data_IF_893481968105
#
_entry.id   IF_893481968105
#
_cell.length_a   1.000
_cell.length_b   1.000
_cell.length_c   1.000
_cell.angle_alpha   90.00
_cell.angle_beta   90.00
_cell.angle_gamma   90.00
#
_symmetry.space_group_name_H-M   'P 1'
#
loop_
_entity.id
_entity.type
_entity.pdbx_description
1 polymer ?
#
# COMPACT_ATOMS: atom_id res chain seq x y z
N UNK A 1 -13.47 -1.86 -8.34
CA UNK A 1 -13.39 -1.01 -7.93
C UNK A 1 -12.16 -0.85 -7.28
N UNK A 2 -11.82 0.67 -6.65
CA UNK A 2 -10.60 1.45 -6.01
C UNK A 2 -11.02 1.03 -4.94
N UNK A 3 -10.12 0.50 -3.58
CA UNK A 3 -9.92 0.45 -2.25
C UNK A 3 -8.92 1.07 -1.88
N UNK A 4 -9.03 1.20 -0.13
CA UNK A 4 -8.06 1.56 0.10
C UNK A 4 -7.61 0.78 1.18
N UNK A 5 -6.44 0.49 1.49
CA UNK A 5 -5.94 -0.73 2.35
C UNK A 5 -5.03 -0.16 3.22
N UNK A 6 -5.27 -0.13 4.93
CA UNK A 6 -4.78 1.00 5.86
C UNK A 6 -5.01 -0.21 7.05
N UNK A 7 -3.89 0.51 8.19
CA UNK A 7 -3.79 0.19 9.25
C UNK A 7 -2.97 1.61 10.23
N UNK A 8 -2.67 1.36 11.29
CA UNK A 8 -1.90 2.11 12.29
C UNK A 8 -0.54 2.57 11.69
N UNK A 9 -0.06 1.95 10.84
CA UNK A 9 1.58 2.51 9.89
C UNK A 9 1.18 3.39 8.64
N UNK A 10 0.06 2.82 8.28
CA UNK A 10 -0.18 4.00 6.54
C UNK A 10 -1.61 3.53 6.27
N UNK A 11 -1.82 3.76 4.83
CA UNK A 11 -2.70 3.36 4.05
C UNK A 11 -1.92 3.64 1.98
N UNK A 12 -2.20 3.13 1.72
CA UNK A 12 -2.58 2.67 0.03
C UNK A 12 -3.89 2.54 -0.73
N UNK A 13 -3.99 2.76 -2.34
CA UNK A 13 -4.98 2.48 -2.66
C UNK A 13 -4.47 1.18 -3.69
N UNK A 14 -5.58 0.65 -4.07
CA UNK A 14 -5.38 -0.61 -5.14
C UNK A 14 -6.67 -0.68 -5.94
N UNK A 15 -7.00 -1.34 -7.04
CA UNK A 15 -7.70 -1.74 -7.54
C UNK A 15 -8.29 -3.22 -7.02
N UNK A 16 -8.94 -3.78 -6.99
CA UNK A 16 -9.30 -5.01 -6.27
C UNK A 16 -10.18 -5.54 -7.58
N UNK A 17 -9.87 -7.22 -7.33
CA UNK A 17 -10.42 -8.08 -8.29
C UNK A 17 -10.84 -9.10 -6.84
N UNK A 18 -11.87 -9.91 -7.32
CA UNK A 18 -12.31 -11.07 -6.15
C UNK A 18 -12.30 -12.12 -7.40
N UNK A 19 -11.82 -13.17 -5.96
CA UNK A 19 -11.30 -14.29 -6.66
C UNK A 19 -11.70 -15.48 -5.79
N UNK A 20 -11.74 -17.13 -6.25
CA UNK A 20 -12.10 -17.93 -5.28
C UNK A 20 -10.62 -19.02 -4.74
N UNK A 21 -9.87 -18.45 -5.44
CA UNK A 21 -8.51 -18.51 -5.29
C UNK A 21 -7.79 -18.44 -4.20
N UNK A 22 -8.57 -17.14 -2.90
CA UNK A 22 -7.62 -16.67 -1.93
C UNK A 22 -8.53 -17.08 -0.87
N UNK A 23 -8.10 -17.13 -0.55
CA UNK A 23 -9.06 -17.67 1.15
C UNK A 23 -9.64 -16.48 1.86
N UNK A 24 -11.15 -16.93 2.56
CA UNK A 24 -11.86 -15.69 2.91
C UNK A 24 -10.82 -14.88 4.05
N UNK A 25 -11.09 -13.45 4.19
CA UNK A 25 -10.34 -12.58 5.39
C UNK A 25 -8.52 -12.31 4.85
N UNK A 26 -8.29 -13.44 3.37
CA UNK A 26 -7.21 -12.45 3.13
C UNK A 26 -7.17 -12.36 1.60
N UNK A 27 -6.14 -10.94 2.11
CA UNK A 27 -6.25 -9.91 0.71
C UNK A 27 -4.76 -10.56 0.52
N UNK A 28 -4.56 -10.18 -0.98
CA UNK A 28 -3.43 -10.54 -2.14
C UNK A 28 -2.79 -8.99 -2.64
N UNK A 29 -1.44 -8.72 -2.25
CA UNK A 29 -1.43 -7.45 -3.00
C UNK A 29 0.56 -7.56 -3.44
N UNK A 30 0.63 -7.72 -4.50
CA UNK A 30 2.01 -7.95 -5.07
C UNK A 30 3.02 -6.70 -4.48
N UNK A 31 4.50 -7.15 -4.70
CA UNK A 31 5.68 -6.10 -3.68
C UNK A 31 5.77 -5.75 -5.80
N UNK A 32 6.50 -4.09 -5.37
CA UNK A 32 6.76 -3.91 -6.73
C UNK A 32 6.46 -2.87 -7.19
N UNK A 33 5.41 -2.31 -6.72
CA UNK A 33 4.55 -0.67 -6.80
C UNK A 33 5.73 0.05 -6.48
N UNK A 34 5.99 1.36 -7.62
CA UNK A 34 6.57 2.32 -6.92
C UNK A 34 5.86 3.50 -6.01
N UNK A 35 6.49 3.57 -5.19
CA UNK A 35 5.92 4.64 -4.39
C UNK A 35 5.88 5.59 -4.79
N UNK A 36 4.49 6.45 -4.34
CA UNK A 36 3.50 7.40 -5.16
C UNK A 36 2.86 8.27 -3.75
N UNK A 37 3.93 8.87 -2.80
CA UNK A 37 3.18 9.48 -1.41
C UNK A 37 3.06 10.80 -1.76
N UNK A 38 1.56 11.21 -1.95
CA UNK A 38 0.57 12.58 -1.96
C UNK A 38 -0.31 12.50 -0.62
N UNK A 39 -0.56 14.14 -0.47
CA UNK A 39 -1.30 14.49 0.87
C UNK A 39 -2.77 14.52 0.25
N UNK A 40 -3.38 13.27 0.89
CA UNK A 40 -5.03 13.63 0.03
C UNK A 40 -5.70 13.92 1.27
N UNK A 41 -6.74 15.44 1.48
CA UNK A 41 -7.44 15.84 2.38
C UNK A 41 -6.78 15.86 3.54
N UNK A 42 -5.20 16.14 3.66
CA UNK A 42 -4.41 16.11 4.55
C UNK A 42 -3.67 14.73 5.42
N UNK A 43 -4.13 13.79 4.87
CA UNK A 43 -3.72 12.89 5.32
C UNK A 43 -2.27 12.25 3.96
N UNK A 44 -1.22 11.40 4.63
CA UNK A 44 -0.21 10.89 3.60
C UNK A 44 -0.90 9.41 3.10
N UNK A 45 -1.11 9.22 1.91
CA UNK A 45 -1.98 8.53 1.20
C UNK A 45 -0.40 7.93 0.09
N UNK A 46 -0.58 6.85 0.12
CA UNK A 46 0.36 6.05 -1.12
C UNK A 46 -0.55 5.58 -2.38
N UNK A 47 -0.60 6.16 -3.29
CA UNK A 47 -1.93 6.29 -4.42
C UNK A 47 -1.67 5.36 -5.48
N UNK A 48 -0.10 4.31 -5.40
CA UNK A 48 -0.31 3.77 -6.81
C UNK A 48 -0.32 2.45 -6.19
N UNK A 49 -0.13 1.69 -5.07
CA UNK A 49 -0.47 0.84 -4.34
C UNK A 49 0.84 0.11 -3.98
N UNK A 50 1.40 0.54 -3.01
CA UNK A 50 2.89 -0.25 -3.17
C UNK A 50 2.57 -0.57 -1.37
N UNK A 51 2.33 -2.19 -0.62
CA UNK A 51 2.37 -2.94 0.05
C UNK A 51 3.22 -2.41 1.37
N UNK A 52 4.51 -2.24 1.07
CA UNK A 52 5.07 -1.81 2.47
C UNK A 52 4.74 -0.42 3.22
N UNK A 53 3.88 -0.19 2.62
CA UNK A 53 4.19 1.39 3.45
C UNK A 53 2.98 0.77 4.88
N UNK A 54 2.59 -0.67 4.54
CA UNK A 54 1.57 -1.30 5.49
C UNK A 54 2.24 -2.03 6.30
N UNK A 55 3.57 -2.24 5.87
CA UNK A 55 4.07 -3.97 6.51
C UNK A 55 5.06 -3.05 7.93
N UNK A 56 5.38 -4.39 8.92
CA UNK A 56 5.81 -3.81 9.94
C UNK A 56 8.18 -4.00 9.80
N UNK A 57 8.20 -3.15 10.25
CA UNK A 57 9.81 -3.08 10.22
C UNK A 57 10.39 -3.50 11.50
N UNK A 58 10.15 -4.79 11.67
CA UNK A 58 10.33 -5.25 12.98
C UNK A 58 11.20 -6.83 12.28
N UNK A 59 12.66 -7.09 13.02
CA UNK A 59 13.20 -8.19 12.95
C UNK A 59 12.25 -9.40 13.55
N UNK A 60 12.65 -10.59 12.62
CA UNK A 60 11.76 -11.75 13.14
C UNK A 60 12.05 -12.27 14.28
N UNK A 61 12.97 -12.30 15.40
CA UNK A 61 13.62 -12.35 16.64
C UNK A 61 15.14 -11.72 17.06
N UNK A 62 15.11 -11.49 18.32
CA UNK A 62 16.42 -11.18 18.70
C UNK A 62 17.52 -11.57 17.98
N UNK A 63 17.52 -13.01 17.56
CA UNK A 63 18.26 -13.54 17.37
C UNK A 63 18.73 -13.71 15.83
N UNK A 64 17.47 -13.63 15.32
CA UNK A 64 17.70 -14.13 13.55
C UNK A 64 18.11 -12.35 12.51
N UNK A 65 17.27 -11.56 13.38
CA UNK A 65 16.67 -10.30 12.45
C UNK A 65 16.32 -10.21 11.52
N UNK A 66 16.04 -10.65 11.02
CA UNK A 66 15.13 -10.93 9.78
C UNK A 66 14.16 -10.29 9.23
N UNK A 67 13.51 -9.87 7.79
CA UNK A 67 12.41 -9.52 7.25
C UNK A 67 11.15 -10.27 7.80
N UNK A 68 10.28 -9.51 8.37
CA UNK A 68 8.97 -9.84 8.78
C UNK A 68 7.88 -9.69 7.97
N UNK A 69 7.68 -8.78 6.94
CA UNK A 69 7.14 -8.38 6.31
C UNK A 69 5.63 -9.03 5.66
N UNK A 70 5.78 -9.79 5.72
CA UNK A 70 4.36 -11.06 5.32
C UNK A 70 3.42 -11.13 6.71
N UNK A 71 4.03 -10.75 7.76
CA UNK A 71 3.10 -10.75 8.92
C UNK A 71 2.40 -9.26 8.99
N UNK A 72 1.47 -9.54 8.36
CA UNK A 72 0.61 -7.84 8.10
C UNK A 72 -0.78 -7.75 8.33
N UNK A 73 -1.32 -7.21 9.59
CA UNK A 73 -2.53 -7.62 9.45
C UNK A 73 -3.19 -5.68 8.97
N UNK A 74 -4.42 -5.57 7.80
CA UNK A 74 -4.89 -4.19 7.40
C UNK A 74 -6.15 -4.75 7.47
N UNK A 75 -7.20 -3.59 6.85
CA UNK A 75 -8.81 -3.40 7.10
C UNK A 75 -8.45 -2.67 5.64
N UNK A 76 -9.67 -3.40 4.92
CA UNK A 76 -10.09 -2.69 3.38
C UNK A 76 -11.48 -1.80 3.70
N UNK A 77 -11.83 -0.71 2.44
CA UNK A 77 -12.98 -0.17 2.38
C UNK A 77 -12.73 0.13 1.28
N UNK A 78 -13.86 0.54 0.86
CA UNK A 78 -14.00 1.30 -0.69
C UNK A 78 -13.60 2.77 -0.69
N UNK A 79 -12.52 3.42 -1.25
CA UNK A 79 -12.55 4.71 -1.69
C UNK A 79 -13.68 5.30 -2.26
N UNK A 80 -13.63 6.42 -1.65
CA UNK A 80 -15.55 7.38 -2.02
C UNK A 80 -14.51 8.48 -2.56
N UNK A 81 -12.89 8.92 -2.42
CA UNK A 81 -12.69 10.23 -2.83
C UNK A 81 -12.48 10.43 -4.44
N UNK A 82 -12.22 11.42 -4.72
CA UNK A 82 -11.56 12.13 -6.27
C UNK A 82 -10.02 11.03 -5.99
N UNK A 83 -9.88 10.45 -7.08
CA UNK A 83 -8.53 9.69 -7.24
C UNK A 83 -7.53 10.59 -7.87
N UNK A 84 -6.41 10.62 -6.52
CA UNK A 84 -5.05 11.14 -6.97
C UNK A 84 -4.83 10.65 -8.47
N UNK A 85 -3.85 11.72 -8.96
CA UNK A 85 -3.54 11.49 -10.41
C UNK A 85 -2.24 10.59 -9.81
N UNK A 86 -1.33 9.58 -10.63
CA UNK A 86 -0.29 8.90 -10.37
C UNK A 86 0.73 9.49 -10.93
N UNK A 87 1.86 10.09 -10.46
CA UNK A 87 2.66 11.16 -10.72
C UNK A 87 4.07 10.33 -10.76
N UNK A 88 4.30 8.91 -10.39
CA UNK A 88 5.27 8.19 -10.34
C UNK A 88 6.07 7.79 -11.64
N UNK A 89 5.76 7.94 -12.30
CA UNK A 89 5.96 7.34 -14.05
C UNK A 89 6.52 8.74 -14.85
N UNK A 90 5.87 10.27 -14.13
CA UNK A 90 6.07 11.26 -14.81
C UNK A 90 7.27 11.53 -15.03
N UNK A 91 8.51 12.10 -15.74
CA UNK A 91 9.65 12.65 -16.03
C UNK A 91 10.14 13.72 -14.91
N UNK A 92 10.77 13.42 -13.71
CA UNK A 92 11.17 14.37 -12.55
C UNK A 92 11.43 16.23 -13.39
N UNK A 93 11.43 17.16 -12.81
CA UNK A 93 11.76 18.49 -13.36
C UNK A 93 13.48 17.85 -13.48
N UNK A 94 14.22 18.72 -14.45
CA UNK A 94 15.28 19.05 -14.47
C UNK A 94 15.71 20.14 -14.09
N UNK A 95 16.83 20.58 -13.59
CA UNK A 95 17.58 21.38 -12.95
C UNK A 95 17.87 22.01 -14.35
N UNK A 96 17.61 23.37 -14.80
CA UNK A 96 17.80 24.33 -15.50
C UNK A 96 19.46 24.91 -14.93
#
# INVERSE_FOLDING_TARGET
>A
DIIRVFNDRGACLAGVEISEDIRPDVFELPTGAWYDPQLVNGELLEVHGNPNVLTPDKGTSSLAQGCSGHSCLVEVEKFEGELPEVVVFDQPPTRD
#
